data_IF_694434118661
#
_entry.id   IF_694434118661
#
_cell.length_a   1.000
_cell.length_b   1.000
_cell.length_c   1.000
_cell.angle_alpha   90.00
_cell.angle_beta   90.00
_cell.angle_gamma   90.00
#
_symmetry.space_group_name_H-M   'P 1'
#
loop_
_entity.id
_entity.type
_entity.pdbx_description
1 polymer ?
#
# COMPACT_ATOMS: atom_id res chain seq x y z
N UNK A 1 4.75 -1.57 -13.58
CA UNK A 1 5.53 -0.48 -12.13
C UNK A 1 5.75 -1.17 -11.26
N UNK A 2 6.56 -1.44 -10.75
CA UNK A 2 6.85 -2.26 -9.18
C UNK A 2 6.09 -1.54 -8.05
N UNK A 3 5.06 -2.13 -7.64
CA UNK A 3 4.48 -1.39 -6.53
C UNK A 3 5.15 -1.61 -4.89
N UNK A 4 6.16 -2.24 -5.14
CA UNK A 4 7.05 -2.40 -3.68
C UNK A 4 7.88 -1.37 -3.51
N UNK A 5 8.28 -1.26 -5.35
CA UNK A 5 8.97 0.20 -5.31
C UNK A 5 8.47 1.11 -4.90
N UNK A 6 7.27 1.92 -5.62
CA UNK A 6 6.69 2.52 -4.90
C UNK A 6 6.68 2.32 -3.64
N UNK A 7 6.09 1.72 -2.83
CA UNK A 7 6.13 2.16 -1.30
C UNK A 7 7.41 1.72 -0.54
N UNK A 8 8.58 1.55 -1.42
CA UNK A 8 9.54 1.63 -0.32
C UNK A 8 10.70 3.20 -0.79
N UNK A 9 10.06 3.73 -1.83
CA UNK A 9 10.22 5.22 -1.78
C UNK A 9 9.27 6.12 -0.75
N UNK A 10 7.70 5.74 -0.50
CA UNK A 10 7.26 6.34 0.24
C UNK A 10 7.24 5.77 2.01
N UNK A 11 7.97 4.91 2.00
CA UNK A 11 8.47 4.39 3.20
C UNK A 11 9.87 5.42 3.85
N UNK A 12 10.52 6.19 3.17
CA UNK A 12 11.39 7.47 3.20
C UNK A 12 10.80 8.74 2.42
N UNK A 13 9.99 9.43 2.98
CA UNK A 13 9.51 10.41 2.39
C UNK A 13 10.51 11.47 2.57
N UNK A 14 10.85 12.25 1.29
CA UNK A 14 11.54 13.44 1.13
C UNK A 14 10.34 14.38 0.50
N UNK A 15 10.88 15.87 0.65
CA UNK A 15 9.91 16.88 0.31
C UNK A 15 9.53 17.09 -1.58
N UNK A 16 9.92 16.09 -2.06
CA UNK A 16 9.65 16.17 -3.66
C UNK A 16 8.63 15.16 -3.45
N UNK A 17 8.19 14.20 -2.37
CA UNK A 17 6.91 13.52 -2.64
C UNK A 17 5.63 13.85 -3.11
N UNK A 18 5.73 15.12 -2.37
CA UNK A 18 3.90 15.46 -2.39
C UNK A 18 3.45 15.73 -3.21
N UNK A 19 3.93 16.16 -4.42
CA UNK A 19 3.04 15.93 -6.36
C UNK A 19 3.11 14.32 -6.93
N UNK A 20 3.90 13.53 -6.29
CA UNK A 20 3.14 11.88 -6.83
C UNK A 20 2.94 11.20 -6.12
N UNK A 21 2.34 12.03 -4.55
CA UNK A 21 1.98 10.73 -4.01
C UNK A 21 0.55 10.10 -3.85
N UNK A 22 -0.62 10.91 -4.38
CA UNK A 22 -1.54 10.32 -4.71
C UNK A 22 -1.09 9.15 -5.94
N UNK A 23 -0.79 9.61 -7.29
CA UNK A 23 -0.32 8.72 -8.29
C UNK A 23 0.59 7.45 -7.75
N UNK A 24 1.30 7.44 -6.88
CA UNK A 24 2.18 6.32 -5.98
C UNK A 24 0.92 5.29 -5.21
N UNK A 25 -0.03 5.86 -4.36
CA UNK A 25 -0.94 5.48 -3.53
C UNK A 25 -1.79 5.18 -4.32
N UNK A 26 -2.13 5.30 -5.46
CA UNK A 26 -3.72 4.79 -6.48
C UNK A 26 -2.64 3.64 -7.42
N UNK A 27 -1.72 4.02 -7.56
CA UNK A 27 -0.69 2.54 -8.02
C UNK A 27 -0.73 1.83 -7.58
N UNK A 28 -0.50 1.50 -6.24
CA UNK A 28 -0.08 0.78 -5.26
C UNK A 28 -1.56 0.00 -5.18
N UNK A 29 -2.87 0.75 -4.23
CA UNK A 29 -3.71 -0.24 -4.63
C UNK A 29 -4.34 -0.74 -5.22
N UNK A 30 -4.34 -0.02 -6.79
CA UNK A 30 -4.73 -0.45 -8.27
C UNK A 30 -4.44 -1.56 -8.45
N UNK A 31 -3.08 -2.07 -8.32
CA UNK A 31 -2.14 -3.59 -8.94
C UNK A 31 -2.47 -4.20 -7.67
N UNK A 32 -2.60 -4.04 -6.03
CA UNK A 32 -3.41 -4.86 -5.10
C UNK A 32 -4.64 -5.00 -5.59
N UNK A 33 -5.87 -4.50 -5.59
CA UNK A 33 -7.05 -5.01 -6.40
C UNK A 33 -6.87 -6.05 -7.62
N UNK A 34 -5.94 -5.83 -8.28
CA UNK A 34 -5.75 -6.55 -9.72
C UNK A 34 -5.23 -7.88 -9.41
N UNK A 35 -4.38 -7.87 -8.14
CA UNK A 35 -3.86 -9.04 -7.90
C UNK A 35 -4.92 -9.95 -6.83
N UNK A 36 -6.02 -9.39 -6.43
CA UNK A 36 -7.28 -9.24 -5.43
C UNK A 36 -8.09 -10.28 -6.47
N UNK A 37 -8.31 -9.99 -7.25
CA UNK A 37 -9.18 -10.30 -8.17
C UNK A 37 -9.75 -11.75 -8.92
N UNK A 38 -10.41 -12.45 -8.05
CA UNK A 38 -10.40 -13.52 -8.50
C UNK A 38 -9.63 -15.11 -7.44
N UNK A 39 -9.42 -14.21 -6.18
CA UNK A 39 -8.87 -15.10 -5.35
C UNK A 39 -9.78 -15.19 -4.06
N UNK A 40 -9.51 -16.41 -3.42
CA UNK A 40 -10.60 -16.86 -2.24
C UNK A 40 -9.53 -16.43 -0.99
N UNK A 41 -9.43 -15.56 -0.57
CA UNK A 41 -8.43 -15.25 0.51
C UNK A 41 -9.27 -15.59 1.53
N UNK A 42 -8.30 -16.28 2.73
CA UNK A 42 -9.02 -16.89 4.28
C UNK A 42 -9.41 -15.22 4.42
N UNK A 43 -10.03 -15.12 5.95
CA UNK A 43 -10.87 -13.84 6.28
C UNK A 43 -9.87 -13.12 7.35
N UNK A 44 -8.76 -13.76 7.71
CA UNK A 44 -8.19 -13.01 7.82
C UNK A 44 -6.68 -12.51 7.20
N UNK A 45 -6.54 -12.99 5.94
CA UNK A 45 -5.68 -12.11 4.96
C UNK A 45 -6.81 -11.41 4.65
N UNK A 46 -8.12 -11.52 3.87
CA UNK A 46 -8.91 -10.18 3.79
C UNK A 46 -8.50 -9.33 4.39
N UNK A 47 -8.91 -9.86 5.79
CA UNK A 47 -8.87 -8.62 6.40
C UNK A 47 -7.65 -7.68 6.42
N UNK A 48 -6.85 -8.38 6.67
CA UNK A 48 -5.30 -7.49 6.48
C UNK A 48 -5.06 -6.40 5.20
N UNK A 49 -5.44 -7.39 3.89
CA UNK A 49 -5.45 -6.51 2.57
C UNK A 49 -6.59 -5.42 2.59
N UNK A 50 -7.91 -5.52 3.65
CA UNK A 50 -8.56 -4.55 4.08
C UNK A 50 -8.35 -3.06 4.30
N UNK A 51 -7.23 -3.56 5.80
CA UNK A 51 -6.75 -3.13 6.58
C UNK A 51 -5.85 -2.02 5.97
N UNK A 52 -4.87 -2.51 4.67
CA UNK A 52 -3.76 -1.92 3.97
C UNK A 52 -4.83 -1.21 3.47
N UNK A 53 -6.18 -1.36 2.31
CA UNK A 53 -6.60 -0.55 1.47
C UNK A 53 -6.65 0.53 2.03
N UNK A 54 -7.69 0.46 3.22
CA UNK A 54 -7.93 1.61 4.36
C UNK A 54 -6.48 2.58 4.51
N UNK A 55 -6.03 2.38 4.73
CA UNK A 55 -4.38 2.64 5.44
C UNK A 55 -4.33 3.54 4.39
N UNK A 56 -4.05 3.07 2.95
CA UNK A 56 -3.79 3.73 1.92
C UNK A 56 -4.51 4.98 0.90
N UNK A 57 -5.62 4.72 1.57
CA UNK A 57 -6.64 6.10 1.68
C UNK A 57 -6.82 6.88 2.20
N UNK A 58 -6.36 6.33 3.62
CA UNK A 58 -6.46 7.55 5.08
C UNK A 58 -5.13 8.38 4.90
N UNK A 59 -4.18 7.90 3.95
CA UNK A 59 -3.28 8.80 3.77
C UNK A 59 -3.49 10.34 2.85
N UNK A 60 -4.53 10.20 1.99
CA UNK A 60 -4.95 11.41 1.32
C UNK A 60 -4.96 12.49 1.84
N UNK A 61 -5.72 12.31 3.47
CA UNK A 61 -6.01 13.34 4.06
C UNK A 61 -5.17 13.65 5.63
N UNK A 62 -4.22 12.73 5.22
CA UNK A 62 -3.29 13.25 6.43
C UNK A 62 -2.25 14.25 6.26
N UNK A 63 -2.12 15.24 7.30
CA UNK A 63 -0.84 15.94 7.19
C UNK A 63 0.49 15.61 6.32
N UNK A 64 0.99 16.43 6.00
CA UNK A 64 2.86 15.57 5.89
C UNK A 64 3.28 15.50 6.93
N UNK A 65 3.27 15.73 7.99
CA UNK A 65 4.01 15.28 9.45
C UNK A 65 3.11 13.75 9.87
N UNK A 66 2.02 13.68 10.27
CA UNK A 66 0.87 12.31 9.88
C UNK A 66 1.86 11.75 9.28
N UNK A 67 1.83 11.46 7.42
CA UNK A 67 1.63 11.01 6.96
C UNK A 67 3.38 9.98 7.05
N UNK A 68 4.32 10.76 7.36
CA UNK A 68 6.05 10.85 7.45
C UNK A 68 6.37 9.71 8.74
N UNK A 69 5.02 9.83 9.33
CA UNK A 69 5.05 9.21 10.35
C UNK A 69 4.43 7.75 9.96
N UNK A 70 3.46 7.82 9.77
CA UNK A 70 2.48 6.08 9.11
C UNK A 70 3.48 5.40 7.99
N UNK A 71 3.79 6.22 7.16
CA UNK A 71 4.51 5.54 6.05
C UNK A 71 6.12 4.60 6.74
N UNK A 72 6.36 5.15 8.11
CA UNK A 72 7.06 3.77 8.66
C UNK A 72 6.38 2.77 8.88
N UNK A 73 7.74 1.27 7.93
CA UNK A 73 7.20 0.15 7.95
C UNK A 73 6.00 -0.28 7.16
N UNK A 74 5.53 1.29 5.68
CA UNK A 74 4.58 1.05 5.23
C UNK A 74 5.11 0.21 3.68
N UNK A 75 6.42 -0.22 3.34
CA UNK A 75 6.95 -0.98 2.44
C UNK A 75 6.48 -2.74 3.31
N UNK A 76 6.72 -2.51 4.25
CA UNK A 76 6.58 -4.48 5.03
C UNK A 76 5.44 -4.85 4.83
N UNK A 77 4.50 -3.51 5.31
CA UNK A 77 3.15 -3.81 4.96
C UNK A 77 2.39 -4.51 3.73
N UNK A 78 3.05 -3.31 2.86
CA UNK A 78 2.70 -3.38 1.41
C UNK A 78 3.02 -5.24 1.02
N UNK A 79 4.71 -5.48 1.22
CA UNK A 79 5.41 -6.57 0.69
C UNK A 79 4.46 -7.82 1.49
N UNK A 80 4.16 -7.72 3.11
CA UNK A 80 3.36 -8.83 3.56
C UNK A 80 2.20 -9.23 2.76
N UNK A 81 1.01 -7.77 2.07
CA UNK A 81 -0.33 -8.29 1.35
C UNK A 81 -0.04 -8.52 0.04
N UNK A 82 1.32 -8.08 -0.84
CA UNK A 82 1.58 -8.55 -2.20
C UNK A 82 2.18 -10.02 -1.92
N UNK A 83 2.74 -10.73 -0.87
CA UNK A 83 3.32 -11.91 -0.65
C UNK A 83 2.13 -12.75 -0.51
N UNK A 84 0.92 -12.66 0.04
CA UNK A 84 0.17 -12.87 0.13
C UNK A 84 -0.68 -13.23 -0.66
N UNK A 85 -1.06 -12.21 -1.73
CA UNK A 85 -1.85 -12.56 -2.72
C UNK A 85 -0.97 -13.61 -4.05
N UNK A 86 0.26 -13.31 -3.99
CA UNK A 86 0.98 -13.94 -5.10
C UNK A 86 1.11 -15.59 -5.03
N UNK A 87 1.11 -15.90 -2.94
CA UNK A 87 0.91 -16.99 -3.11
C UNK A 87 0.14 -18.27 -2.71
N UNK A 88 -1.47 -17.20 -2.05
CA UNK A 88 -2.61 -17.43 -2.29
C UNK A 88 -3.10 -18.14 -3.83
N UNK A 89 -2.11 -19.03 -4.69
CA UNK A 89 -2.73 -18.99 -5.98
C UNK A 89 -3.07 -20.79 -6.11
#
# INVERSE_FOLDING_TARGET
MDILLNAKMLSKPCTSHALCLDIKLDSISKELDKLYQGKNLSESDFNSYMALQNEIESYKYLSEKERNVAFLGFYDRVKIIFDILINNH
#
